data_IF_990058973372
#
_entry.id   IF_990058973372
#
_cell.length_a   1.000
_cell.length_b   1.000
_cell.length_c   1.000
_cell.angle_alpha   90.00
_cell.angle_beta   90.00
_cell.angle_gamma   90.00
#
_symmetry.space_group_name_H-M   'P 1'
#
loop_
_entity.id
_entity.type
_entity.pdbx_description
1 polymer ?
#
# COMPACT_ATOMS: atom_id res chain seq x y z
N UNK A 1 9.18 4.47 -20.06
CA UNK A 1 9.57 3.70 -21.28
C UNK A 1 8.63 3.17 -21.86
N UNK A 2 8.55 2.51 -22.80
CA UNK A 2 7.55 2.13 -24.19
C UNK A 2 7.77 0.60 -23.61
N UNK A 3 6.30 0.11 -24.21
CA UNK A 3 6.50 -1.41 -23.88
C UNK A 3 5.29 -2.41 -24.76
N UNK A 4 5.40 -2.81 -25.20
CA UNK A 4 4.85 -3.39 -26.41
C UNK A 4 3.97 -5.20 -25.46
N UNK A 5 2.54 -5.11 -25.56
CA UNK A 5 1.78 -5.82 -24.37
C UNK A 5 1.39 -6.82 -25.47
N UNK A 6 2.04 -8.16 -25.23
CA UNK A 6 1.09 -9.14 -25.86
C UNK A 6 0.28 -9.88 -24.95
N UNK A 7 -1.35 -10.20 -25.48
CA UNK A 7 -2.09 -10.80 -24.78
C UNK A 7 -2.67 -11.66 -24.97
N UNK A 8 -2.08 -12.85 -24.58
CA UNK A 8 -2.74 -14.16 -25.01
C UNK A 8 -4.37 -14.17 -24.20
N UNK A 9 -5.41 -14.73 -24.70
CA UNK A 9 -6.85 -15.61 -24.34
C UNK A 9 -6.76 -16.85 -24.18
N UNK A 10 -6.38 -17.58 -22.80
CA UNK A 10 -7.19 -18.59 -22.75
C UNK A 10 -7.87 -19.53 -21.95
N UNK A 11 -7.75 -20.17 -20.97
CA UNK A 11 -8.76 -20.39 -20.08
C UNK A 11 -7.68 -21.18 -18.68
N UNK A 12 -8.45 -20.78 -17.80
CA UNK A 12 -7.63 -21.17 -16.18
C UNK A 12 -6.91 -21.99 -15.74
N UNK A 13 -7.16 -23.29 -16.52
CA UNK A 13 -6.65 -24.51 -16.41
C UNK A 13 -5.15 -24.86 -16.71
N UNK A 14 -5.27 -23.85 -18.04
CA UNK A 14 -3.60 -23.51 -19.21
C UNK A 14 -2.71 -22.60 -18.73
N UNK A 15 -3.49 -21.55 -17.49
CA UNK A 15 -2.31 -20.60 -17.09
C UNK A 15 -0.44 -20.76 -16.64
N UNK A 16 -0.53 -21.56 -15.96
CA UNK A 16 0.79 -22.02 -15.55
C UNK A 16 1.68 -22.20 -16.93
N UNK A 17 1.35 -23.38 -17.19
CA UNK A 17 1.70 -24.17 -18.36
C UNK A 17 2.00 -22.96 -19.41
N UNK A 18 1.11 -22.04 -20.07
CA UNK A 18 1.68 -21.30 -21.02
C UNK A 18 2.54 -20.39 -20.31
N UNK A 19 2.30 -19.87 -18.89
CA UNK A 19 3.50 -18.81 -18.15
C UNK A 19 5.04 -19.45 -18.42
N UNK A 20 4.42 -20.85 -17.86
CA UNK A 20 5.97 -21.56 -18.31
C UNK A 20 6.84 -21.92 -19.12
N UNK A 21 5.73 -21.78 -20.53
CA UNK A 21 6.51 -22.44 -22.13
C UNK A 21 6.94 -20.95 -22.65
N UNK A 22 6.25 -19.86 -22.32
CA UNK A 22 6.48 -18.73 -22.31
C UNK A 22 7.70 -18.10 -22.20
N UNK A 23 8.20 -18.35 -20.78
CA UNK A 23 9.18 -18.26 -19.77
C UNK A 23 10.91 -18.49 -20.51
N UNK A 24 10.83 -19.90 -21.02
CA UNK A 24 11.78 -20.65 -21.33
C UNK A 24 11.89 -20.43 -22.94
N UNK A 25 11.10 -19.17 -23.93
CA UNK A 25 11.17 -18.27 -24.74
C UNK A 25 11.73 -16.78 -24.64
N UNK A 26 11.77 -16.55 -23.18
CA UNK A 26 12.29 -15.47 -22.52
C UNK A 26 11.22 -14.18 -22.20
N UNK A 27 9.71 -14.88 -22.14
CA UNK A 27 8.82 -13.96 -22.23
C UNK A 27 8.43 -13.75 -20.78
N UNK A 28 9.12 -13.38 -19.50
CA UNK A 28 9.68 -13.18 -17.94
C UNK A 28 8.01 -12.74 -17.69
N UNK A 29 7.65 -13.31 -16.91
CA UNK A 29 6.44 -12.79 -16.24
C UNK A 29 5.22 -12.61 -16.95
N UNK A 30 4.21 -12.55 -16.41
CA UNK A 30 2.57 -12.43 -16.72
C UNK A 30 1.90 -12.04 -16.06
N UNK A 31 1.00 -10.72 -16.47
CA UNK A 31 -0.31 -10.34 -15.97
C UNK A 31 -1.09 -11.27 -15.83
N UNK A 32 -1.56 -12.26 -14.86
CA UNK A 32 -2.74 -12.59 -15.37
C UNK A 32 -4.15 -11.61 -14.92
N UNK A 33 -5.47 -12.50 -15.91
CA UNK A 33 -6.34 -11.48 -15.76
C UNK A 33 -7.37 -12.89 -15.83
N UNK A 34 -7.82 -13.25 -14.57
CA UNK A 34 -9.12 -14.72 -14.52
C UNK A 34 -9.96 -14.31 -13.31
N UNK A 35 -11.10 -14.95 -13.02
CA UNK A 35 -12.09 -14.78 -12.19
C UNK A 35 -12.46 -15.93 -10.52
N UNK A 36 -10.88 -16.73 -10.99
CA UNK A 36 -10.20 -17.59 -9.91
C UNK A 36 -10.99 -17.08 -8.56
N UNK A 37 -11.25 -17.74 -7.52
CA UNK A 37 -11.41 -17.36 -6.18
C UNK A 37 -10.25 -17.65 -5.75
N UNK A 38 -9.80 -16.02 -4.93
CA UNK A 38 -8.24 -16.44 -3.82
C UNK A 38 -8.88 -17.72 -2.92
N UNK A 39 -7.59 -18.21 -2.79
CA UNK A 39 -7.30 -19.21 -2.01
C UNK A 39 -7.61 -18.65 -0.80
N UNK A 40 -7.46 -19.98 0.37
CA UNK A 40 -7.68 -18.72 1.79
C UNK A 40 -6.03 -18.31 2.13
N UNK A 41 -5.02 -19.39 1.43
CA UNK A 41 -3.67 -18.25 1.73
C UNK A 41 -3.57 -17.02 1.15
N UNK A 42 -3.71 -17.05 0.25
CA UNK A 42 -3.92 -15.75 -0.75
C UNK A 42 -4.65 -14.93 0.02
N UNK A 43 -6.09 -14.87 0.40
CA UNK A 43 -6.53 -13.93 1.45
C UNK A 43 -5.98 -13.83 2.53
N UNK A 44 -5.34 -14.68 3.40
CA UNK A 44 -4.56 -14.24 4.46
C UNK A 44 -3.74 -13.04 3.96
N UNK A 45 -2.90 -13.61 2.76
CA UNK A 45 -1.01 -12.66 2.47
C UNK A 45 -2.10 -11.55 2.10
N UNK A 46 -2.71 -11.08 1.79
CA UNK A 46 -3.62 -9.70 0.90
C UNK A 46 -3.69 -8.74 2.41
N UNK A 47 -3.83 -8.88 3.40
CA UNK A 47 -4.27 -8.36 4.50
C UNK A 47 -4.95 -7.24 4.39
N UNK A 48 -6.63 -7.86 3.92
CA UNK A 48 -7.70 -6.75 3.60
C UNK A 48 -8.86 -7.64 4.23
N UNK A 49 -9.84 -6.77 5.43
CA UNK A 49 -10.40 -7.75 6.56
C UNK A 49 -11.52 -7.91 4.99
N UNK A 50 -12.25 -7.47 4.47
CA UNK A 50 -12.87 -7.58 3.88
C UNK A 50 -12.67 -7.93 2.18
N UNK A 51 -12.89 -8.93 1.94
CA UNK A 51 -12.32 -9.26 0.17
C UNK A 51 -13.64 -8.89 -0.64
N UNK A 52 -13.75 -8.28 -1.70
CA UNK A 52 -14.70 -8.05 -2.39
C UNK A 52 -15.02 -9.57 -3.40
N UNK A 53 -16.32 -9.31 -2.80
CA UNK A 53 -16.47 -10.73 -4.13
C UNK A 53 -16.48 -10.98 -5.35
N UNK A 54 -15.59 -11.50 -6.19
CA UNK A 54 -14.97 -11.30 -6.98
C UNK A 54 -16.66 -12.44 -8.28
N UNK A 55 -17.07 -11.82 -9.59
CA UNK A 55 -17.68 -12.32 -10.34
C UNK A 55 -17.55 -14.15 -10.43
N UNK A 56 -18.55 -15.18 -10.35
CA UNK A 56 -17.98 -16.08 -10.64
C UNK A 56 -16.73 -16.92 -12.01
N UNK A 57 -16.09 -17.22 -11.16
CA UNK A 57 -14.85 -17.74 -12.31
C UNK A 57 -15.59 -18.71 -13.43
N UNK A 58 -15.53 -18.14 -14.86
CA UNK A 58 -16.06 -18.36 -16.31
C UNK A 58 -15.07 -19.52 -17.40
N UNK A 59 -13.97 -20.01 -16.40
CA UNK A 59 -12.86 -20.55 -16.75
C UNK A 59 -12.25 -19.83 -18.38
N UNK A 60 -12.44 -18.47 -17.82
CA UNK A 60 -11.51 -17.57 -18.89
C UNK A 60 -10.18 -16.95 -18.41
N UNK A 61 -9.34 -16.99 -18.96
CA UNK A 61 -8.03 -16.04 -18.64
C UNK A 61 -7.56 -15.21 -19.51
N UNK A 62 -6.59 -14.10 -19.30
CA UNK A 62 -5.92 -13.66 -20.41
C UNK A 62 -4.65 -13.20 -19.43
N UNK A 63 -3.72 -13.50 -20.32
CA UNK A 63 -2.17 -13.51 -20.07
C UNK A 63 -1.52 -12.50 -20.80
N UNK A 64 -1.43 -11.24 -20.12
CA UNK A 64 -0.32 -10.02 -20.39
C UNK A 64 1.30 -10.56 -20.65
N UNK A 65 2.10 -10.72 -21.56
CA UNK A 65 3.59 -10.66 -21.42
C UNK A 65 4.26 -8.51 -21.97
N UNK A 66 4.80 -8.58 -21.38
CA UNK A 66 5.36 -6.88 -21.62
C UNK A 66 6.86 -7.37 -22.11
N UNK A 67 7.39 -6.15 -23.09
CA UNK A 67 8.28 -6.92 -24.22
C UNK A 67 8.96 -5.05 -24.28
N UNK A 68 10.10 -4.41 -23.77
CA UNK A 68 10.84 -3.01 -23.65
C UNK A 68 10.97 -2.92 -24.96
N UNK A 69 10.08 -1.32 -25.46
CA UNK A 69 10.81 -1.01 -26.86
C UNK A 69 11.87 -0.18 -26.64
N UNK A 70 12.95 0.09 -27.37
CA UNK A 70 13.99 0.61 -27.63
C UNK A 70 13.71 2.01 -27.56
N UNK A 71 14.58 3.21 -28.19
CA UNK A 71 14.62 4.37 -28.43
C UNK A 71 14.13 4.04 -29.88
N UNK A 72 14.85 3.65 -30.68
CA UNK A 72 14.27 3.39 -32.48
C UNK A 72 13.37 2.90 -32.55
N UNK A 73 12.90 1.71 -31.57
CA UNK A 73 11.31 1.91 -32.39
C UNK A 73 11.19 -0.12 -31.77
N UNK A 74 12.68 -0.21 -31.73
CA UNK A 74 12.52 -1.97 -32.10
C UNK A 74 12.77 -2.33 -30.77
N UNK A 75 12.57 -4.30 -30.58
CA UNK A 75 12.15 -4.78 -28.87
C UNK A 75 13.46 -5.48 -28.87
N UNK A 76 13.78 -6.09 -27.60
CA UNK A 76 14.81 -6.75 -27.57
C UNK A 76 14.31 -7.63 -26.21
N UNK A 77 14.92 -8.66 -26.88
CA UNK A 77 14.09 -10.38 -25.88
C UNK A 77 15.49 -11.06 -25.80
N UNK A 78 15.75 -11.92 -24.74
CA UNK A 78 16.91 -12.45 -24.11
C UNK A 78 18.42 -11.37 -24.31
N UNK A 79 18.29 -9.94 -24.68
CA UNK A 79 19.56 -9.74 -24.75
C UNK A 79 19.76 -9.56 -26.63
N UNK A 80 18.85 -9.89 -27.62
CA UNK A 80 18.98 -10.21 -29.20
C UNK A 80 17.80 -9.12 -29.48
N UNK A 81 18.03 -8.43 -30.64
CA UNK A 81 17.55 -7.72 -31.25
C UNK A 81 16.34 -8.04 -31.80
N UNK A 82 14.62 -7.45 -31.80
CA UNK A 82 13.44 -8.88 -32.33
C UNK A 82 12.43 -8.17 -32.72
N UNK A 83 11.61 -8.39 -33.20
CA UNK A 83 10.17 -7.67 -33.77
C UNK A 83 9.17 -8.06 -33.10
N UNK A 84 7.89 -7.60 -33.70
CA UNK A 84 6.75 -7.69 -33.01
C UNK A 84 6.45 -8.85 -33.61
N UNK A 85 6.58 -8.92 -34.69
CA UNK A 85 6.03 -9.97 -35.64
C UNK A 85 6.49 -11.71 -35.40
N UNK A 86 8.31 -11.72 -35.45
CA UNK A 86 9.47 -12.19 -35.02
C UNK A 86 8.47 -13.23 -33.51
N UNK A 87 8.13 -12.18 -32.35
CA UNK A 87 8.18 -12.54 -31.13
C UNK A 87 6.32 -13.36 -31.38
N UNK A 88 5.39 -12.18 -31.86
CA UNK A 88 3.77 -13.34 -32.34
C UNK A 88 4.39 -14.70 -33.25
N UNK A 89 5.22 -14.52 -33.84
CA UNK A 89 5.31 -16.05 -34.19
C UNK A 89 5.77 -17.02 -33.61
N UNK A 90 6.87 -16.79 -32.37
CA UNK A 90 7.42 -17.67 -31.53
C UNK A 90 6.29 -18.43 -30.63
N UNK A 91 5.53 -17.11 -30.02
CA UNK A 91 4.51 -17.71 -29.34
C UNK A 91 2.95 -17.97 -29.78
N UNK A 92 2.82 -18.55 -31.54
CA UNK A 92 1.70 -19.07 -31.95
C UNK A 92 2.41 -20.27 -31.91
N UNK A 93 3.49 -20.62 -32.70
CA UNK A 93 4.45 -22.25 -32.47
C UNK A 93 4.06 -22.65 -30.96
N UNK A 94 4.43 -21.53 -30.14
CA UNK A 94 4.69 -22.61 -28.91
C UNK A 94 3.01 -22.73 -28.44
N UNK A 95 1.76 -22.20 -28.53
CA UNK A 95 0.97 -22.39 -27.84
C UNK A 95 0.15 -23.45 -29.05
N UNK A 96 0.64 -23.30 -30.31
CA UNK A 96 0.37 -24.80 -31.30
C UNK A 96 1.06 -25.95 -30.71
N UNK A 97 1.99 -26.24 -30.47
CA UNK A 97 2.34 -26.94 -30.09
C UNK A 97 1.60 -27.71 -28.47
N UNK A 98 1.41 -26.78 -27.43
CA UNK A 98 0.68 -27.06 -26.34
C UNK A 98 -0.47 -27.41 -26.75
N UNK A 99 -1.67 -26.89 -27.89
CA UNK A 99 -2.66 -27.56 -28.29
C UNK A 99 -2.60 -29.33 -28.62
N UNK A 100 -1.35 -29.69 -28.72
CA UNK A 100 -1.48 -31.31 -29.01
C UNK A 100 -1.69 -32.30 -27.94
N UNK A 101 -1.13 -31.52 -26.91
CA UNK A 101 -1.10 -32.26 -25.50
C UNK A 101 -2.16 -31.87 -24.60
N UNK A 102 -3.24 -30.87 -24.72
CA UNK A 102 -3.84 -29.94 -23.75
C UNK A 102 -4.71 -29.34 -24.60
N UNK A 103 -5.97 -28.63 -23.98
CA UNK A 103 -6.81 -27.94 -24.28
C UNK A 103 -6.35 -26.63 -23.73
N UNK A 104 -6.05 -25.32 -24.38
CA UNK A 104 -5.67 -23.78 -24.04
C UNK A 104 -6.42 -23.07 -24.57
N UNK A 105 -7.80 -23.29 -24.46
CA UNK A 105 -8.84 -22.44 -24.82
C UNK A 105 -8.30 -22.11 -26.27
N UNK A 106 -8.90 -20.85 -26.51
CA UNK A 106 -8.85 -19.84 -27.74
C UNK A 106 -7.52 -19.46 -28.39
N UNK A 107 -6.68 -19.10 -27.79
CA UNK A 107 -5.42 -19.32 -28.15
C UNK A 107 -4.82 -17.68 -28.72
N UNK A 108 -5.88 -16.94 -28.71
CA UNK A 108 -5.62 -15.77 -29.67
C UNK A 108 -5.06 -14.62 -29.10
N UNK A 109 -4.25 -14.10 -29.90
CA UNK A 109 -3.29 -12.90 -29.49
C UNK A 109 -3.42 -11.71 -29.68
N UNK A 110 -3.38 -10.53 -29.04
CA UNK A 110 -3.41 -9.35 -29.17
C UNK A 110 -2.43 -8.28 -29.22
N UNK A 111 -1.81 -6.97 -29.56
CA UNK A 111 -0.73 -7.20 -29.13
C UNK A 111 -1.19 -5.34 -29.47
N UNK A 112 -0.66 -4.88 -28.55
CA UNK A 112 -1.23 -3.45 -27.83
C UNK A 112 0.36 -2.52 -27.17
N UNK A 113 0.43 -1.21 -27.76
CA UNK A 113 1.08 -0.64 -27.37
C UNK A 113 0.78 0.29 -25.91
N UNK A 114 1.60 -0.04 -24.77
CA UNK A 114 1.43 0.56 -23.60
C UNK A 114 3.19 1.43 -23.07
N UNK A 115 2.61 2.98 -22.38
CA UNK A 115 3.82 3.03 -21.78
C UNK A 115 3.70 3.37 -20.76
N UNK A 116 4.74 2.96 -20.06
CA UNK A 116 4.81 3.28 -18.35
C UNK A 116 3.92 4.77 -17.85
N UNK A 117 4.23 5.60 -18.63
CA UNK A 117 3.47 6.90 -18.36
C UNK A 117 1.58 6.56 -18.25
N UNK A 118 1.06 5.78 -18.67
CA UNK A 118 0.00 4.96 -19.05
C UNK A 118 -0.78 4.65 -17.82
N UNK A 119 0.23 4.17 -17.42
CA UNK A 119 0.17 2.91 -16.35
C UNK A 119 0.24 3.82 -14.60
N UNK A 120 1.40 4.09 -14.51
CA UNK A 120 2.06 5.37 -13.56
C UNK A 120 0.92 6.30 -13.44
N UNK A 121 0.04 7.06 -14.22
CA UNK A 121 -0.26 8.47 -14.37
C UNK A 121 -1.61 7.73 -14.72
N UNK A 122 -2.49 6.72 -14.74
CA UNK A 122 -3.92 6.53 -15.19
C UNK A 122 -4.71 6.91 -14.18
N UNK A 123 -4.27 6.47 -12.65
CA UNK A 123 -4.81 6.24 -11.42
C UNK A 123 -4.55 7.75 -10.79
N UNK A 124 -3.70 8.83 -11.46
CA UNK A 124 -3.94 10.69 -10.98
C UNK A 124 -5.04 11.01 -11.24
N UNK A 125 -5.85 10.52 -12.39
CA UNK A 125 -6.64 11.09 -12.89
C UNK A 125 -7.68 11.02 -12.14
N UNK A 126 -7.95 9.84 -11.29
CA UNK A 126 -8.71 9.37 -10.00
C UNK A 126 -9.02 9.89 -8.72
N UNK A 127 -7.77 10.78 -8.35
CA UNK A 127 -7.44 11.04 -6.82
C UNK A 127 -7.04 12.48 -7.26
N UNK A 128 -8.02 13.13 -6.70
CA UNK A 128 -8.20 14.83 -6.31
C UNK A 128 -8.20 15.21 -4.93
N UNK A 129 -8.19 16.42 -4.95
CA UNK A 129 -8.35 16.76 -3.48
C UNK A 129 -9.39 16.86 -2.77
N UNK A 130 -8.99 16.98 -1.53
CA UNK A 130 -10.43 16.49 -0.64
C UNK A 130 -9.94 17.28 0.64
N UNK A 131 -10.76 17.20 1.78
CA UNK A 131 -11.17 17.33 3.17
C UNK A 131 -11.02 16.41 3.85
N UNK A 132 -10.34 16.96 5.10
CA UNK A 132 -10.35 15.77 6.45
C UNK A 132 -10.44 17.22 7.19
N UNK A 133 -11.87 17.79 7.82
CA UNK A 133 -12.16 18.68 8.61
C UNK A 133 -11.77 20.02 8.14
N UNK A 134 -11.13 20.95 8.82
CA UNK A 134 -10.22 22.27 7.76
C UNK A 134 -8.68 21.69 7.28
N UNK A 135 -8.07 20.37 6.97
CA UNK A 135 -6.91 20.28 6.45
C UNK A 135 -7.43 20.04 4.84
N UNK A 136 -6.55 20.32 3.89
CA UNK A 136 -6.87 19.95 2.27
C UNK A 136 -5.91 19.29 2.43
N UNK A 137 -5.91 18.09 1.73
CA UNK A 137 -5.14 17.21 0.83
C UNK A 137 -5.35 16.99 -0.15
N UNK A 138 -4.04 17.30 -0.88
CA UNK A 138 -3.95 17.57 -2.43
C UNK A 138 -2.82 16.88 -2.80
N UNK A 139 -2.47 16.35 -4.24
CA UNK A 139 -1.63 15.65 -4.64
C UNK A 139 -0.95 16.89 -5.27
N UNK A 140 0.41 16.52 -4.91
CA UNK A 140 1.85 17.73 -5.44
C UNK A 140 1.40 18.17 -7.16
N UNK A 141 0.43 17.66 -7.80
CA UNK A 141 -0.07 18.17 -9.45
C UNK A 141 -1.18 18.90 -9.79
N UNK A 142 -1.76 19.24 -8.27
CA UNK A 142 -2.85 20.26 -8.19
C UNK A 142 -2.47 21.45 -7.74
N UNK A 143 -3.04 22.38 -8.32
CA UNK A 143 -2.76 23.54 -7.11
C UNK A 143 -3.53 24.20 -6.33
N UNK A 144 -3.17 24.65 -4.92
CA UNK A 144 -4.24 25.35 -3.77
C UNK A 144 -4.83 26.34 -4.21
N UNK A 145 -6.74 25.99 -4.15
CA UNK A 145 -6.90 27.32 -4.65
C UNK A 145 -7.15 28.39 -3.97
N UNK A 146 -6.95 29.63 -3.99
CA UNK A 146 -7.03 31.12 -3.40
C UNK A 146 -8.23 30.65 -1.88
N UNK A 147 -9.09 29.80 -2.00
CA UNK A 147 -9.77 30.10 -0.91
C UNK A 147 -9.50 29.25 0.59
N UNK A 148 -8.24 28.88 -0.25
CA UNK A 148 -7.68 27.66 0.94
C UNK A 148 -6.12 27.61 1.37
N UNK A 149 -6.03 29.05 0.91
CA UNK A 149 -4.41 29.15 1.56
C UNK A 149 -4.28 29.75 2.32
N UNK A 150 -5.73 30.07 3.35
CA UNK A 150 -5.53 29.79 5.07
C UNK A 150 -5.45 28.33 5.24
N UNK A 151 -5.84 27.30 4.80
CA UNK A 151 -5.68 26.14 5.74
C UNK A 151 -4.52 25.57 5.92
N UNK A 152 -4.28 24.78 6.72
CA UNK A 152 -3.44 23.72 6.36
C UNK A 152 -3.29 22.61 5.15
N UNK A 153 -2.33 22.77 4.72
CA UNK A 153 -2.41 21.92 3.27
C UNK A 153 -1.48 20.98 3.63
N UNK A 154 -1.87 19.55 3.08
CA UNK A 154 -0.71 18.43 2.86
C UNK A 154 -1.19 18.05 1.91
N UNK A 155 0.08 17.77 1.14
CA UNK A 155 0.66 17.40 0.02
C UNK A 155 0.79 15.80 -0.10
N UNK A 156 0.52 14.75 -0.64
CA UNK A 156 -0.21 13.56 -0.52
C UNK A 156 -0.47 12.71 -2.09
N UNK A 157 0.57 12.52 -2.74
CA UNK A 157 0.90 11.77 -3.46
C UNK A 157 0.83 9.94 -3.47
N UNK A 158 -0.40 9.99 -4.29
CA UNK A 158 -0.68 8.30 -3.74
C UNK A 158 0.24 7.74 -4.77
N UNK A 159 0.95 6.51 -4.47
CA UNK A 159 2.16 6.11 -4.91
C UNK A 159 1.75 4.06 -4.26
N UNK A 160 2.79 3.60 -4.61
CA UNK A 160 2.72 2.31 -4.14
C UNK A 160 2.49 1.95 -3.27
N UNK A 161 2.78 2.71 -1.85
CA UNK A 161 2.58 2.66 -0.54
C UNK A 161 0.75 3.09 0.10
N UNK A 162 0.52 2.66 0.67
CA UNK A 162 -0.89 2.83 1.58
C UNK A 162 -0.80 3.77 2.07
N UNK A 163 -1.81 4.66 2.38
CA UNK A 163 -2.68 5.87 3.10
C UNK A 163 -2.22 7.15 2.12
N UNK A 164 -3.41 6.83 1.22
CA UNK A 164 -3.89 8.23 0.89
C UNK A 164 -4.58 9.55 1.27
N UNK A 165 -4.98 9.02 3.06
CA UNK A 165 -6.26 9.65 3.64
C UNK A 165 -7.35 9.88 3.28
N UNK A 166 -7.86 9.49 2.18
CA UNK A 166 -9.12 9.14 1.85
C UNK A 166 -9.72 8.21 2.93
N UNK A 167 -9.25 7.11 3.10
CA UNK A 167 -10.31 6.05 3.63
C UNK A 167 -10.11 6.44 5.36
N UNK A 168 -11.82 6.09 5.93
CA UNK A 168 -12.31 6.59 7.15
C UNK A 168 -11.09 6.45 8.01
N UNK A 169 -10.38 4.98 8.01
CA UNK A 169 -9.20 4.59 9.33
C UNK A 169 -8.65 5.95 9.56
N UNK A 170 -7.61 6.29 8.51
CA UNK A 170 -6.65 7.33 8.18
C UNK A 170 -7.17 8.61 9.19
N UNK A 171 -8.62 8.91 8.70
CA UNK A 171 -9.45 10.47 9.00
C UNK A 171 -9.06 10.25 10.60
N UNK A 172 -9.83 9.16 10.86
CA UNK A 172 -9.92 8.93 12.30
C UNK A 172 -9.00 9.00 13.28
N UNK A 173 -7.99 8.51 12.91
CA UNK A 173 -6.10 8.62 13.14
C UNK A 173 -6.07 9.82 13.34
N UNK A 174 -6.17 10.90 12.13
CA UNK A 174 -5.59 12.18 11.85
C UNK A 174 -6.94 13.40 12.99
N UNK A 175 -7.60 12.85 12.90
CA UNK A 175 -8.66 13.44 14.12
C UNK A 175 -8.02 13.89 15.63
N UNK A 176 -7.83 11.78 16.13
CA UNK A 176 -7.29 11.76 17.29
C UNK A 176 -6.02 12.87 17.64
N UNK A 177 -4.73 12.42 16.39
CA UNK A 177 -3.53 13.24 16.95
C UNK A 177 -3.77 14.51 16.59
N UNK A 178 -4.27 15.53 15.54
CA UNK A 178 -5.36 16.40 16.39
C UNK A 178 -5.34 16.64 17.48
N UNK A 179 -5.72 15.75 18.40
CA UNK A 179 -6.31 16.29 19.96
C UNK A 179 -5.24 16.11 20.68
N UNK A 180 -4.16 15.40 20.33
CA UNK A 180 -3.08 14.94 21.54
C UNK A 180 -1.46 15.58 21.09
N UNK A 181 -1.43 16.54 19.59
CA UNK A 181 -0.23 16.24 19.22
C UNK A 181 -0.09 17.87 20.07
N UNK A 182 1.52 18.15 20.64
CA UNK A 182 1.88 19.17 21.29
C UNK A 182 3.05 19.38 20.51
N UNK A 183 4.01 20.19 20.64
CA UNK A 183 4.90 20.99 20.38
C UNK A 183 6.65 19.80 21.10
N UNK A 184 5.94 19.43 21.93
CA UNK A 184 6.93 18.44 22.98
C UNK A 184 6.48 17.66 22.22
N UNK A 185 5.75 16.71 21.64
CA UNK A 185 5.63 15.71 21.21
C UNK A 185 6.68 14.51 20.44
N UNK A 186 7.09 13.20 20.51
CA UNK A 186 7.59 12.46 20.07
C UNK A 186 7.10 11.64 19.74
N UNK A 187 6.49 11.35 18.51
CA UNK A 187 5.73 10.22 17.82
C UNK A 187 6.47 8.93 17.02
N UNK A 188 5.79 8.14 17.35
CA UNK A 188 6.19 6.95 16.78
C UNK A 188 5.10 6.66 15.92
N UNK A 189 4.93 5.98 14.47
CA UNK A 189 4.06 5.41 13.64
C UNK A 189 4.35 4.35 12.94
N UNK A 190 3.34 3.45 13.60
CA UNK A 190 3.59 1.50 13.21
C UNK A 190 2.58 1.66 12.06
N UNK A 191 3.32 0.79 10.80
CA UNK A 191 3.38 0.82 9.46
C UNK A 191 2.66 1.90 8.75
N UNK A 192 3.85 3.04 8.58
CA UNK A 192 3.75 4.55 8.68
C UNK A 192 3.39 4.40 6.71
N UNK A 193 3.39 3.42 6.10
CA UNK A 193 2.78 3.67 4.91
C UNK A 193 3.52 4.82 3.71
N UNK A 194 2.63 5.64 3.56
CA UNK A 194 2.75 7.36 2.70
C UNK A 194 3.14 7.99 3.64
N UNK A 195 3.34 7.70 4.97
CA UNK A 195 4.16 8.69 6.53
C UNK A 195 2.94 9.57 6.22
N UNK A 196 1.54 9.72 6.30
CA UNK A 196 0.73 10.64 6.38
C UNK A 196 0.59 11.00 7.55
N UNK A 197 0.47 9.94 8.67
CA UNK A 197 0.22 10.50 9.42
C UNK A 197 1.30 11.06 10.60
N UNK A 198 2.48 10.62 10.50
CA UNK A 198 3.44 11.19 11.02
C UNK A 198 3.74 12.78 10.46
N UNK A 199 3.78 12.70 8.92
CA UNK A 199 4.08 14.35 8.66
C UNK A 199 2.64 15.03 8.84
N UNK A 200 1.66 14.86 8.92
CA UNK A 200 0.41 15.82 9.77
C UNK A 200 1.03 15.84 11.24
N UNK A 201 1.17 14.57 11.86
CA UNK A 201 1.65 15.01 13.33
C UNK A 201 2.98 16.12 13.50
N UNK A 202 4.04 15.84 12.77
CA UNK A 202 5.41 17.49 12.57
C UNK A 202 4.19 18.64 12.24
N UNK A 203 3.57 18.26 10.73
CA UNK A 203 2.72 19.77 10.69
C UNK A 203 1.58 20.17 11.62
N UNK A 204 1.27 19.69 12.46
CA UNK A 204 0.51 19.86 14.16
C UNK A 204 1.31 20.23 14.82
N UNK A 205 2.65 20.11 14.86
CA UNK A 205 3.76 21.25 15.73
C UNK A 205 4.43 19.58 16.50
N UNK A 206 4.50 18.53 16.06
CA UNK A 206 5.37 17.80 16.57
C UNK A 206 6.69 17.72 16.76
N UNK A 207 7.90 17.55 17.92
CA UNK A 207 9.08 17.85 17.53
C UNK A 207 9.77 16.71 16.71
N UNK A 208 9.41 15.35 16.63
CA UNK A 208 9.80 14.69 15.66
C UNK A 208 9.08 13.32 15.39
N UNK A 209 9.37 12.66 14.23
CA UNK A 209 8.88 11.40 14.24
C UNK A 209 9.77 10.08 13.71
N UNK A 210 9.43 8.86 14.26
CA UNK A 210 9.91 7.81 13.65
C UNK A 210 8.83 7.26 13.13
N UNK A 211 8.88 6.53 11.55
CA UNK A 211 8.10 5.83 10.72
C UNK A 211 8.83 4.44 11.30
N UNK A 212 7.81 2.95 11.21
CA UNK A 212 8.29 1.65 10.91
C UNK A 212 7.25 1.01 9.75
N UNK A 213 7.64 0.13 9.19
CA UNK A 213 7.18 -0.73 8.14
C UNK A 213 8.09 -1.50 7.72
N UNK A 214 7.15 -2.80 6.92
CA UNK A 214 7.42 -3.86 6.50
C UNK A 214 8.05 -3.89 5.02
N UNK A 215 7.32 -3.15 4.12
CA UNK A 215 7.47 -2.41 2.92
C UNK A 215 8.48 -1.81 3.03
N UNK A 216 9.70 -2.03 2.08
CA UNK A 216 10.50 -1.56 1.60
C UNK A 216 10.18 -0.14 0.78
N UNK A 217 8.92 -0.29 -0.05
CA UNK A 217 8.47 0.70 -0.80
C UNK A 217 7.92 2.41 0.07
N UNK A 218 7.96 1.66 1.22
CA UNK A 218 7.38 3.17 2.32
C UNK A 218 8.64 4.00 2.55
N UNK A 219 9.84 3.78 2.50
CA UNK A 219 11.24 4.78 2.58
C UNK A 219 10.99 5.83 0.98
N UNK A 220 10.85 5.10 0.15
CA UNK A 220 10.44 6.16 -0.89
C UNK A 220 9.80 7.09 -0.70
N UNK A 221 8.24 6.87 -0.31
CA UNK A 221 7.57 7.16 -0.18
C UNK A 221 7.10 8.34 0.78
N UNK A 222 7.70 7.86 1.77
CA UNK A 222 7.75 9.01 3.04
C UNK A 222 8.76 10.08 2.60
N UNK A 223 9.79 9.68 1.93
CA UNK A 223 10.68 10.60 1.42
C UNK A 223 10.24 11.98 0.51
N UNK A 224 9.85 11.61 -0.34
CA UNK A 224 8.54 12.28 -1.56
C UNK A 224 7.70 12.88 -1.00
N UNK A 225 7.12 12.18 -0.39
CA UNK A 225 5.96 12.99 0.37
C UNK A 225 6.27 13.81 1.72
N UNK A 226 7.65 14.00 2.42
CA UNK A 226 8.19 14.39 3.25
C UNK A 226 8.83 16.19 2.37
N UNK A 227 9.35 16.04 1.31
CA UNK A 227 9.91 16.94 0.46
C UNK A 227 8.59 17.65 -0.21
N UNK A 228 7.55 16.70 -0.57
CA UNK A 228 6.05 17.27 -1.35
C UNK A 228 5.71 18.84 0.38
N UNK A 229 5.85 18.55 1.17
CA UNK A 229 5.51 18.93 2.40
C UNK A 229 6.37 20.10 3.60
N UNK A 230 7.92 19.83 2.75
CA UNK A 230 8.71 21.19 3.23
C UNK A 230 9.23 20.40 4.18
N UNK A 231 9.01 18.91 5.20
CA UNK A 231 10.00 18.72 6.47
C UNK A 231 10.86 18.19 6.23
N UNK A 232 11.83 18.40 7.47
CA UNK A 232 13.20 18.41 7.29
C UNK A 232 13.57 16.92 7.57
N UNK A 233 14.41 16.14 7.12
CA UNK A 233 14.25 15.00 7.17
C UNK A 233 15.10 14.38 8.65
N UNK A 234 15.71 15.66 9.22
CA UNK A 234 16.13 15.20 10.90
C UNK A 234 15.01 15.21 11.40
N UNK A 235 13.58 15.43 10.97
CA UNK A 235 12.84 15.52 11.85
C UNK A 235 11.76 14.10 11.99
N UNK A 236 12.03 13.74 10.85
CA UNK A 236 11.20 12.48 10.54
C UNK A 236 12.18 10.97 10.66
N UNK A 237 12.45 9.84 11.31
CA UNK A 237 13.38 9.13 11.16
C UNK A 237 12.27 7.45 10.41
N UNK A 238 13.26 6.97 9.27
CA UNK A 238 12.64 5.82 8.79
C UNK A 238 12.80 4.47 8.99
N UNK A 239 12.45 2.93 9.50
CA UNK A 239 13.21 2.24 9.70
C UNK A 239 12.40 1.15 9.10
N UNK A 240 12.86 0.21 8.22
CA UNK A 240 12.17 -1.08 7.79
C UNK A 240 12.63 -2.35 8.91
N UNK A 241 11.25 -2.79 8.73
CA UNK A 241 11.52 -3.79 10.36
C UNK A 241 10.14 -4.20 10.71
N UNK A 242 9.80 -5.10 11.03
CA UNK A 242 8.66 -5.93 11.90
C UNK A 242 8.87 -5.91 13.76
N UNK A 243 8.68 -4.61 14.00
CA UNK A 243 8.54 -4.07 15.66
C UNK A 243 7.88 -5.34 16.41
N UNK A 244 7.09 -5.85 15.63
CA UNK A 244 6.34 -7.23 16.78
C UNK A 244 7.17 -7.84 17.12
N UNK A 245 8.52 -8.43 16.35
CA UNK A 245 9.03 -9.71 16.24
C UNK A 245 10.86 -9.26 16.31
N UNK A 246 11.00 -8.18 15.74
CA UNK A 246 12.22 -8.04 15.81
C UNK A 246 13.21 -6.97 17.04
N UNK A 247 13.27 -7.53 17.98
CA UNK A 247 14.46 -7.12 18.75
C UNK A 247 15.39 -5.98 18.30
N UNK A 248 16.02 -6.01 17.12
CA UNK A 248 16.96 -4.80 16.55
C UNK A 248 16.38 -4.10 16.18
N UNK A 249 15.09 -4.22 15.70
CA UNK A 249 14.14 -3.04 15.21
C UNK A 249 13.39 -2.15 16.98
N UNK A 250 13.12 -3.34 17.75
CA UNK A 250 12.74 -2.41 18.83
C UNK A 250 13.75 -1.39 20.07
N UNK A 251 14.59 -1.95 19.91
CA UNK A 251 15.89 -1.52 20.66
C UNK A 251 16.21 -0.09 20.00
N UNK A 252 16.47 0.05 18.34
CA UNK A 252 16.60 1.17 17.57
C UNK A 252 15.61 2.34 17.68
N UNK A 253 14.46 1.67 17.52
CA UNK A 253 13.13 2.79 17.74
C UNK A 253 13.28 3.20 19.07
N UNK A 254 13.80 2.53 20.48
CA UNK A 254 13.84 3.09 21.75
C UNK A 254 12.44 2.45 22.37
N UNK A 255 12.78 2.77 24.22
CA UNK A 255 11.56 2.47 24.92
C UNK A 255 11.57 3.63 25.76
N UNK A 256 9.94 3.80 26.08
CA UNK A 256 9.89 5.27 26.86
C UNK A 256 10.39 6.25 26.53
N UNK A 257 10.15 6.25 25.27
CA UNK A 257 10.67 7.72 24.59
C UNK A 257 9.49 8.35 23.56
N UNK A 258 8.11 7.73 23.76
CA UNK A 258 7.32 8.39 22.88
C UNK A 258 6.14 8.90 23.74
N UNK A 259 5.50 10.00 23.37
CA UNK A 259 4.60 10.66 23.79
C UNK A 259 3.18 10.38 23.37
N UNK A 260 3.57 9.51 21.66
CA UNK A 260 2.39 9.12 21.07
C UNK A 260 2.47 8.50 20.28
N UNK A 261 2.18 6.90 20.13
CA UNK A 261 2.18 6.17 19.44
C UNK A 261 0.89 5.68 18.54
N UNK A 262 0.66 5.71 16.93
CA UNK A 262 -0.16 5.78 16.04
C UNK A 262 0.04 4.33 15.32
N UNK A 263 -0.95 3.82 14.88
CA UNK A 263 -0.70 2.59 14.17
C UNK A 263 -2.41 2.94 13.63
N UNK A 264 -2.09 2.36 12.03
CA UNK A 264 -3.53 2.41 11.07
C UNK A 264 -2.99 1.00 10.31
N UNK A 265 -3.24 0.14 11.14
CA UNK A 265 -3.08 -1.68 10.52
C UNK A 265 -4.14 -2.12 10.91
N UNK A 266 -4.33 -3.45 9.89
CA UNK A 266 -5.70 -4.73 10.38
C UNK A 266 -5.68 -4.58 11.88
N UNK A 267 -7.15 -5.12 12.30
CA UNK A 267 -6.97 -5.64 13.76
C UNK A 267 -6.42 -6.75 14.43
N UNK A 268 -6.08 -7.72 13.44
CA UNK A 268 -5.31 -8.91 13.74
C UNK A 268 -3.74 -8.61 14.15
N UNK A 269 -3.19 -7.74 13.43
CA UNK A 269 -1.63 -7.23 14.08
C UNK A 269 -2.04 -5.96 14.51
N UNK A 270 -3.06 -5.61 15.09
CA UNK A 270 -2.63 -4.47 16.42
C UNK A 270 -2.69 -5.38 17.69
N UNK A 271 -3.39 -6.82 17.85
CA UNK A 271 -3.89 -7.34 19.03
C UNK A 271 -1.94 -7.78 19.20
N UNK A 272 -0.92 -8.88 18.28
CA UNK A 272 -0.02 -9.04 19.16
C UNK A 272 0.87 -7.42 19.25
N UNK A 273 0.70 -6.61 18.74
CA UNK A 273 1.48 -5.04 18.57
C UNK A 273 1.40 -4.08 19.52
N UNK A 274 0.14 -4.63 19.82
CA UNK A 274 0.00 -3.81 22.05
C UNK A 274 1.01 -4.15 22.73
N UNK A 275 1.09 -5.11 23.11
CA UNK A 275 1.72 -5.58 24.40
C UNK A 275 3.44 -5.38 23.86
N UNK A 276 3.33 -5.26 22.56
CA UNK A 276 4.90 -4.32 22.61
C UNK A 276 5.47 -3.24 22.60
N UNK A 277 3.85 -2.41 22.14
CA UNK A 277 4.26 -1.18 21.97
C UNK A 277 4.27 -0.34 23.25
N UNK A 278 3.66 -0.45 24.39
CA UNK A 278 3.41 0.04 25.65
C UNK A 278 4.83 -0.04 25.84
N UNK A 279 6.17 -0.64 25.76
CA UNK A 279 7.43 -0.46 25.93
C UNK A 279 8.01 0.49 25.38
N UNK A 280 7.69 1.09 24.26
CA UNK A 280 8.08 2.66 23.85
C UNK A 280 6.98 3.44 24.19
N UNK A 281 6.25 3.45 24.75
CA UNK A 281 5.07 4.66 25.00
C UNK A 281 5.84 5.36 26.61
N UNK A 282 6.05 6.57 27.03
CA UNK A 282 6.40 7.08 28.14
C UNK A 282 5.17 6.80 29.25
N UNK A 283 5.16 6.93 30.11
CA UNK A 283 4.50 7.17 31.30
C UNK A 283 2.90 8.69 31.08
N UNK A 284 1.94 8.50 30.90
CA UNK A 284 1.36 9.24 29.95
C UNK A 284 0.77 9.42 29.05
N UNK A 285 1.85 8.77 28.23
CA UNK A 285 1.72 8.56 26.49
C UNK A 285 0.45 8.06 25.98
N UNK A 286 0.56 8.55 24.65
CA UNK A 286 -0.96 8.03 24.47
C UNK A 286 -0.37 6.78 23.06
N UNK A 287 -1.59 6.49 23.21
CA UNK A 287 -1.81 5.12 21.68
C UNK A 287 -2.96 5.10 21.19
N UNK A 288 -3.05 5.18 19.71
CA UNK A 288 -3.95 5.74 18.78
C UNK A 288 -3.77 4.75 17.48
N UNK A 289 -5.31 3.46 17.57
CA UNK A 289 -5.44 2.78 16.60
C UNK A 289 -6.28 2.86 15.74
N UNK A 290 -6.60 2.77 14.58
CA UNK A 290 -7.38 2.62 13.50
C UNK A 290 -6.79 1.46 12.38
N UNK A 291 -7.64 1.04 11.69
CA UNK A 291 -7.54 -0.44 10.69
C UNK A 291 -8.69 -1.48 11.37
N UNK A 292 -9.74 -0.56 12.29
CA UNK A 292 -10.34 -1.97 12.97
C UNK A 292 -11.67 -2.05 12.05
N UNK A 293 -12.15 -2.68 11.83
CA UNK A 293 -13.66 -3.02 11.87
C UNK A 293 -14.76 -3.24 13.31
N UNK A 294 -15.98 -2.67 12.93
CA UNK A 294 -16.49 -2.44 14.17
C UNK A 294 -17.10 -4.21 14.91
N UNK A 295 -16.79 -5.13 13.84
CA UNK A 295 -16.79 -6.53 14.51
C UNK A 295 -15.55 -7.35 15.41
N UNK A 296 -14.38 -5.95 15.22
CA UNK A 296 -13.38 -6.33 15.99
C UNK A 296 -13.04 -5.58 16.92
N UNK A 297 -13.43 -4.90 17.10
CA UNK A 297 -13.75 -3.55 18.40
C UNK A 297 -13.66 -3.61 19.83
N UNK A 298 -13.90 -4.84 20.17
CA UNK A 298 -14.18 -5.66 20.98
C UNK A 298 -12.33 -6.22 21.62
N UNK A 299 -12.24 -6.99 20.07
CA UNK A 299 -10.93 -7.49 20.78
C UNK A 299 -9.69 -6.76 20.68
N UNK A 300 -9.85 -5.47 19.94
CA UNK A 300 -8.71 -4.58 19.79
C UNK A 300 -8.37 -3.94 21.45
N UNK A 301 -10.13 -3.48 22.25
CA UNK A 301 -10.47 -2.85 23.49
C UNK A 301 -9.89 -4.00 24.44
N UNK A 302 -9.95 -5.09 24.16
CA UNK A 302 -9.20 -6.54 25.29
C UNK A 302 -8.02 -6.30 24.82
N UNK A 303 -7.57 -6.26 23.63
CA UNK A 303 -6.13 -6.63 24.02
C UNK A 303 -5.32 -5.03 24.48
N UNK A 304 -5.81 -4.05 24.28
CA UNK A 304 -5.48 -2.89 24.73
C UNK A 304 -5.49 -2.49 26.27
N UNK A 305 -6.78 -3.24 27.01
CA UNK A 305 -7.23 -3.19 28.64
C UNK A 305 -5.96 -4.68 29.34
N UNK A 306 -5.40 -5.61 28.21
CA UNK A 306 -4.58 -6.68 28.97
C UNK A 306 -3.31 -6.16 28.33
N UNK A 307 -2.71 -5.22 28.22
CA UNK A 307 -1.41 -4.37 27.72
C UNK A 307 -1.27 -3.37 28.91
N UNK A 308 -2.23 -3.37 29.80
CA UNK A 308 -2.83 -2.51 31.22
C UNK A 308 -2.64 -0.97 30.46
N UNK A 309 -3.19 -0.37 29.38
CA UNK A 309 -3.53 0.70 28.68
C UNK A 309 -5.14 0.86 29.54
N UNK A 310 -5.34 2.04 29.67
CA UNK A 310 -6.35 2.95 30.08
C UNK A 310 -7.11 3.15 28.63
N UNK A 311 -8.61 2.61 28.47
CA UNK A 311 -9.10 3.44 27.04
C UNK A 311 -10.00 4.69 27.28
N UNK A 312 -9.61 5.83 26.53
CA UNK A 312 -9.89 6.95 26.53
C UNK A 312 -11.42 7.24 25.63
N UNK A 313 -10.99 7.02 24.80
CA UNK A 313 -11.88 7.06 23.37
C UNK A 313 -11.89 6.07 22.38
N UNK A 314 -13.03 5.85 21.76
CA UNK A 314 -13.72 5.13 21.03
C UNK A 314 -14.82 5.93 19.68
N UNK A 315 -13.98 5.83 18.54
CA UNK A 315 -14.62 6.41 17.64
C UNK A 315 -14.81 6.10 16.18
N UNK A 316 -15.92 6.33 15.92
CA UNK A 316 -16.19 5.80 14.53
C UNK A 316 -16.85 6.46 13.35
N UNK A 317 -16.33 5.60 12.23
CA UNK A 317 -16.70 7.00 11.05
C UNK A 317 -17.15 5.28 9.88
N UNK A 318 -18.26 5.17 9.56
CA UNK A 318 -18.99 4.02 8.77
C UNK A 318 -18.79 2.90 9.70
N UNK A 319 -18.34 1.96 9.33
CA UNK A 319 -18.11 0.48 10.07
C UNK A 319 -16.86 0.62 10.66
N UNK A 320 -15.76 1.60 10.29
CA UNK A 320 -14.48 1.77 10.86
C UNK A 320 -14.39 2.23 12.31
N UNK A 321 -13.24 1.98 13.29
CA UNK A 321 -13.26 2.36 14.58
C UNK A 321 -12.07 2.86 14.70
N UNK A 322 -11.61 3.88 15.76
CA UNK A 322 -10.29 4.14 16.00
C UNK A 322 -10.46 3.94 17.74
N UNK A 323 -9.53 3.48 18.87
CA UNK A 323 -9.43 3.27 19.64
C UNK A 323 -8.20 3.94 20.39
N UNK A 324 -8.23 5.05 21.20
CA UNK A 324 -7.28 5.54 22.05
C UNK A 324 -7.41 5.38 23.32
N UNK A 325 -5.73 4.95 23.83
CA UNK A 325 -5.89 4.63 25.02
C UNK A 325 -4.51 5.61 26.00
N UNK A 326 -4.15 5.47 26.73
CA UNK A 326 -3.19 6.13 27.59
C UNK A 326 -2.30 5.10 28.57
N UNK A 327 -1.16 5.12 28.40
CA UNK A 327 -0.24 4.41 29.30
C UNK A 327 -0.15 4.91 30.74
N UNK A 328 -0.60 4.31 31.87
CA UNK A 328 -0.56 4.80 33.29
C UNK A 328 0.43 4.86 34.02
#
# INVERSE_FOLDING_TARGET
>A
MKWTKFKVKTITDAEDIIISSLYDLGLEGAQIEDKVPLTALEKEQMFVDILPEGPADDGIAYLSFFVEEKEDGGLTLNGEDTTVDAILSMVKEELDSLRQFMDIGEGSITVDETEDIDWINNWKQYFHQFYIDDILVIPSWEEVEVKDKDKLVLHIDPGTAFGTGMHETTQLCIRQLKKYVTPETNLLDVGTGSGILAILSLMFGAKHAVGTDLDICAVDAVRENCESNGIDPVNFEMMIGNIITDKEIQDRVGYDCYDIVVANILADVLVPLTPVIVNQLKKGGIYITSGIIDDKEQTVVDAVKAAGLEVLDVTYQGEWVSVTARKN
#
